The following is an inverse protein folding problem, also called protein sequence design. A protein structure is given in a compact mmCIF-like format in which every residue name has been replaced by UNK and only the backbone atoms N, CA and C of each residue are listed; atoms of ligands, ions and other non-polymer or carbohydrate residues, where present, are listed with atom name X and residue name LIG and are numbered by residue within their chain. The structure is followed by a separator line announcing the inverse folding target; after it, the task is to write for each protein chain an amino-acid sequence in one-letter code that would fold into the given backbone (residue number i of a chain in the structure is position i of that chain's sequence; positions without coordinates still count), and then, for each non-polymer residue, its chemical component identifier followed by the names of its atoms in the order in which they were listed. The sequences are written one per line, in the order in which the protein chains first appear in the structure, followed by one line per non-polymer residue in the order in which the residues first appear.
data_IF_681609116971
#
_entry.id   IF_681609116971
#
_cell.length_a   1.000
_cell.length_b   1.000
_cell.length_c   1.000
_cell.angle_alpha   90.00
_cell.angle_beta   90.00
_cell.angle_gamma   90.00
#
_symmetry.space_group_name_H-M   'P 1'
#
loop_
_entity.id
_entity.type
_entity.pdbx_description
1 polymer ?
#
# COMPACT_ATOMS: atom_id res chain seq x y z
N UNK A 1 9.91 0.13 20.69
CA UNK A 1 8.82 0.42 19.72
C UNK A 1 7.74 -0.54 20.63
N UNK A 2 6.46 -0.02 20.94
CA UNK A 2 5.49 -0.97 21.13
C UNK A 2 4.99 -2.06 20.02
N UNK A 3 5.16 -3.05 20.66
CA UNK A 3 4.65 -4.32 19.46
C UNK A 3 3.48 -3.92 18.77
N UNK A 4 2.88 -3.70 17.81
CA UNK A 4 2.28 -3.61 16.87
C UNK A 4 1.31 -4.96 16.85
N UNK A 5 -0.08 -5.00 17.31
CA UNK A 5 -1.10 -6.52 17.06
C UNK A 5 -1.14 -6.84 15.83
N UNK A 6 -1.12 -8.07 15.08
CA UNK A 6 -2.00 -8.34 13.66
C UNK A 6 -3.02 -7.67 13.70
N UNK A 7 -3.08 -7.14 12.61
CA UNK A 7 -4.24 -6.53 11.86
C UNK A 7 -5.22 -7.40 11.54
N UNK A 8 -6.05 -7.56 11.84
CA UNK A 8 -7.46 -7.94 10.98
C UNK A 8 -7.34 -7.89 9.72
N UNK A 9 -7.74 -8.42 8.53
CA UNK A 9 -7.12 -8.00 7.01
C UNK A 9 -7.75 -6.99 6.69
N UNK A 10 -8.94 -6.43 6.70
CA UNK A 10 -10.26 -5.14 7.02
C UNK A 10 -9.27 -4.00 7.78
N UNK A 11 -8.39 -4.43 8.22
CA UNK A 11 -7.89 -2.98 9.30
C UNK A 11 -6.01 -3.36 9.46
N UNK A 12 -5.38 -3.76 8.18
CA UNK A 12 -3.87 -3.60 7.74
C UNK A 12 -3.97 -2.72 6.35
N UNK A 13 -3.23 -1.73 6.39
CA UNK A 13 -2.80 -1.47 4.91
C UNK A 13 -1.38 -1.83 4.13
N UNK A 14 -1.33 -2.42 3.47
CA UNK A 14 -0.18 -3.26 2.75
C UNK A 14 0.42 -2.10 1.90
N UNK A 15 1.54 -1.58 2.06
CA UNK A 15 2.28 -0.64 1.94
C UNK A 15 3.36 -0.99 0.42
N UNK A 16 3.74 -0.28 -1.14
CA UNK A 16 4.82 -1.21 -1.45
C UNK A 16 4.69 -0.01 -2.72
N UNK A 17 6.08 -0.16 -3.29
CA UNK A 17 6.50 0.71 -4.60
C UNK A 17 6.36 -0.28 -6.11
N UNK A 18 5.95 -2.01 -6.01
CA UNK A 18 5.71 -2.54 -6.67
C UNK A 18 4.39 -2.99 -7.30
N UNK A 19 3.93 -3.17 -8.56
CA UNK A 19 2.58 -3.88 -8.79
C UNK A 19 2.55 -5.29 -8.36
N UNK A 20 2.96 -6.15 -8.13
CA UNK A 20 3.43 -7.19 -7.10
C UNK A 20 3.19 -7.16 -5.87
N UNK A 21 3.26 -5.76 -5.01
CA UNK A 21 2.74 -5.78 -3.97
C UNK A 21 1.42 -5.23 -3.58
N UNK A 22 0.82 -4.70 -4.54
CA UNK A 22 -0.92 -4.60 -5.09
C UNK A 22 -1.60 -5.41 -5.50
N UNK A 23 -0.96 -6.73 -6.18
CA UNK A 23 -1.53 -7.86 -6.13
C UNK A 23 -1.09 -8.97 -4.92
N UNK A 24 -0.42 -9.03 -3.87
CA UNK A 24 -0.26 -9.46 -3.02
C UNK A 24 -1.47 -8.98 -1.69
N UNK A 25 -2.04 -7.53 -1.62
CA UNK A 25 -2.77 -6.94 -1.49
C UNK A 25 -4.42 -7.65 -1.78
N UNK A 26 -4.61 -6.87 -3.16
CA UNK A 26 -5.77 -7.69 -3.42
C UNK A 26 -5.99 -9.32 -3.21
N UNK A 27 -5.14 -10.09 -3.36
CA UNK A 27 -5.23 -11.58 -3.20
C UNK A 27 -5.64 -11.44 -1.86
N UNK A 28 -4.84 -11.07 -0.70
CA UNK A 28 -4.79 -11.31 0.97
C UNK A 28 -6.33 -10.60 1.17
N UNK A 29 -7.33 -9.79 0.66
CA UNK A 29 -8.58 -8.91 0.85
C UNK A 29 -7.83 -7.72 1.59
N UNK A 30 -6.74 -7.20 1.32
CA UNK A 30 -6.51 -6.13 2.15
C UNK A 30 -6.23 -4.63 1.58
N UNK A 31 -6.90 -3.95 1.51
CA UNK A 31 -6.07 -2.09 0.81
C UNK A 31 -4.62 -2.58 0.71
N UNK A 32 -4.21 -1.48 -0.05
CA UNK A 32 -3.03 -1.14 -0.74
C UNK A 32 -2.89 0.34 -1.21
N UNK A 33 -1.39 1.26 -0.13
CA UNK A 33 -0.94 2.30 -0.97
C UNK A 33 0.36 2.54 -2.00
N UNK A 34 -0.04 1.98 -2.76
CA UNK A 34 1.25 2.08 -3.92
C UNK A 34 1.97 3.67 -4.14
N UNK A 35 3.15 3.40 -3.56
CA UNK A 35 4.22 4.81 -3.70
C UNK A 35 4.51 5.08 -4.92
N UNK A 36 4.18 6.06 -5.43
CA UNK A 36 4.00 6.14 -6.74
C UNK A 36 5.62 7.16 -6.88
N UNK A 37 6.98 6.69 -6.70
CA UNK A 37 7.98 7.30 -6.71
C UNK A 37 8.74 7.57 -7.78
N UNK A 38 9.52 8.01 -8.40
CA UNK A 38 10.38 8.57 -9.60
C UNK A 38 10.90 7.67 -10.35
N UNK A 39 11.55 6.18 -9.90
CA UNK A 39 11.88 5.25 -10.20
C UNK A 39 10.58 4.55 -10.36
N UNK A 40 9.21 4.61 -10.59
CA UNK A 40 8.44 4.01 -10.99
C UNK A 40 7.23 4.54 -10.85
N UNK A 41 7.55 6.10 -11.43
CA UNK A 41 6.55 6.90 -11.99
C UNK A 41 5.16 6.70 -12.75
N UNK A 42 5.77 5.98 -13.97
CA UNK A 42 5.30 5.20 -15.14
C UNK A 42 5.12 4.20 -15.34
N UNK A 43 4.76 3.24 -14.10
CA UNK A 43 4.80 1.99 -14.02
C UNK A 43 3.02 1.55 -14.05
N UNK A 44 2.86 0.54 -15.33
CA UNK A 44 1.79 0.24 -15.09
C UNK A 44 1.63 -0.94 -14.10
N UNK A 45 0.22 -1.13 -13.55
CA UNK A 45 0.21 -1.88 -12.52
C UNK A 45 -0.85 -2.98 -13.04
N UNK A 46 -0.85 -4.15 -13.13
CA UNK A 46 -1.71 -5.33 -13.21
C UNK A 46 -2.62 -5.72 -12.18
N UNK A 47 -3.10 -4.49 -11.12
CA UNK A 47 -3.91 -4.47 -10.57
C UNK A 47 -4.54 -2.56 -9.99
N UNK A 48 -5.88 -2.32 -9.82
CA UNK A 48 -5.36 -1.11 -9.18
C UNK A 48 -5.60 -0.92 -7.85
N UNK A 49 -4.48 0.08 -7.19
CA UNK A 49 -4.39 -0.13 -5.41
C UNK A 49 -5.14 0.99 -5.06
N UNK A 50 -5.78 0.74 -3.64
CA UNK A 50 -6.71 1.51 -2.96
C UNK A 50 -6.47 2.88 -3.13
N UNK A 51 -5.03 2.64 -2.98
CA UNK A 51 -4.56 4.47 -2.67
C UNK A 51 -3.21 4.77 -3.37
N UNK A 52 -3.01 5.56 -4.23
CA UNK A 52 -1.76 6.08 -4.55
C UNK A 52 -0.97 7.32 -3.85
N UNK A 53 0.67 7.47 -3.77
CA UNK A 53 1.16 7.97 -2.78
C UNK A 53 2.34 8.49 -3.14
N UNK A 54 2.86 9.74 -3.29
CA UNK A 54 3.77 9.64 -3.52
C UNK A 54 5.28 9.50 -2.71
N UNK A 55 4.96 9.64 -1.68
CA UNK A 55 5.67 9.29 0.07
C UNK A 55 5.06 8.63 1.14
N UNK A 56 6.12 7.87 1.77
CA UNK A 56 5.32 7.63 3.43
C UNK A 56 5.09 8.54 4.31
N UNK A 57 5.38 9.96 3.86
CA UNK A 57 4.90 10.89 4.67
C UNK A 57 3.40 10.87 4.53
N UNK A 58 3.20 11.02 2.94
CA UNK A 58 1.55 10.95 3.01
C UNK A 58 0.65 9.68 3.44
N UNK A 59 1.49 8.48 3.60
CA UNK A 59 0.57 6.99 3.93
C UNK A 59 -0.15 7.48 5.37
N UNK A 60 1.24 8.29 6.41
CA UNK A 60 0.49 8.49 7.29
C UNK A 60 -0.94 9.62 7.72
N UNK A 61 -1.34 10.45 6.55
CA UNK A 61 -2.37 11.06 6.37
C UNK A 61 -3.64 10.17 6.51
N UNK A 62 -3.19 8.43 5.93
CA UNK A 62 -4.72 7.54 5.38
C UNK A 62 -4.86 6.98 5.99
N UNK A 63 -3.89 7.12 7.63
CA UNK A 63 -4.52 6.32 8.89
C UNK A 63 -4.70 7.54 9.93
N UNK A 64 -6.04 7.01 10.58
CA UNK A 64 -7.05 7.55 11.63
C UNK A 64 -6.58 6.67 12.74
#
# INVERSE_FOLDING_TARGET
MRPVPPAAPRSALHVGDSGSDVVAAHRAGLDSAFLRRPHVRDAELPAEPTHEVETLHKVVALLD
#
